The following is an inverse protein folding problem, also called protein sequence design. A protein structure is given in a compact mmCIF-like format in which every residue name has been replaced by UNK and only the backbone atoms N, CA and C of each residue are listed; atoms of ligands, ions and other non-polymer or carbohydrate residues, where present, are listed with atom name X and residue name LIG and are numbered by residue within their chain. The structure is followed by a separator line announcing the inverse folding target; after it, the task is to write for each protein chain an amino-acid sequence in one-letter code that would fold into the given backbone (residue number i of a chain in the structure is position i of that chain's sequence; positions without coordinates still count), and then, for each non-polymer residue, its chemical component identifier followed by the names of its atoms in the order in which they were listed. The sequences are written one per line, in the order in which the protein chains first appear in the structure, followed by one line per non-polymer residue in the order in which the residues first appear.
data_IF_043108876864
#
_entry.id   IF_043108876864
#
_cell.length_a   1.000
_cell.length_b   1.000
_cell.length_c   1.000
_cell.angle_alpha   90.00
_cell.angle_beta   90.00
_cell.angle_gamma   90.00
#
_symmetry.space_group_name_H-M   'P 1'
#
loop_
_entity.id
_entity.type
_entity.pdbx_description
1 polymer ?
#
# COMPACT_ATOMS: atom_id res chain seq x y z
N UNK A 1 -21.46 31.16 -23.98
CA UNK A 1 -20.79 30.24 -24.20
C UNK A 1 -20.98 29.21 -23.33
N UNK A 2 -21.24 28.44 -23.26
CA UNK A 2 -21.02 27.34 -21.93
C UNK A 2 -19.57 26.81 -21.49
N UNK A 3 -18.94 27.30 -20.37
CA UNK A 3 -17.52 26.79 -20.08
C UNK A 3 -17.52 25.29 -19.78
N UNK A 4 -17.27 24.22 -20.24
CA UNK A 4 -17.30 23.17 -19.49
C UNK A 4 -16.18 23.27 -18.47
N UNK A 5 -16.46 23.28 -17.66
CA UNK A 5 -15.58 22.81 -16.60
C UNK A 5 -16.05 21.60 -16.38
N UNK A 6 -14.90 20.65 -16.14
CA UNK A 6 -15.14 19.38 -15.68
C UNK A 6 -15.38 19.62 -13.88
N UNK A 7 -15.73 18.76 -13.61
CA UNK A 7 -15.76 18.93 -11.93
C UNK A 7 -14.60 18.47 -11.30
N UNK A 8 -13.66 18.08 -11.99
CA UNK A 8 -11.97 17.78 -11.28
C UNK A 8 -11.43 19.18 -11.30
N UNK A 9 -11.55 19.59 -12.54
CA UNK A 9 -11.51 21.09 -12.39
C UNK A 9 -11.91 22.26 -11.57
N UNK A 10 -12.72 22.35 -11.22
CA UNK A 10 -13.00 22.67 -10.01
C UNK A 10 -12.78 22.67 -8.95
N UNK A 11 -12.48 21.12 -8.47
CA UNK A 11 -12.05 20.25 -7.20
C UNK A 11 -10.79 20.78 -6.78
N UNK A 12 -9.82 20.71 -8.10
CA UNK A 12 -8.41 21.19 -7.90
C UNK A 12 -7.88 22.40 -7.99
N UNK A 13 -8.97 23.48 -8.20
CA UNK A 13 -8.84 25.03 -8.21
C UNK A 13 -8.86 25.31 -6.48
N UNK A 14 -9.50 24.11 -5.32
CA UNK A 14 -9.90 24.37 -4.27
C UNK A 14 -8.96 23.79 -3.65
N UNK A 15 -8.37 22.36 -3.75
CA UNK A 15 -7.36 21.51 -3.15
C UNK A 15 -5.91 21.96 -3.65
N UNK A 16 -5.48 22.76 -4.43
CA UNK A 16 -4.15 22.98 -4.90
C UNK A 16 -3.42 24.04 -3.75
N UNK A 17 -4.32 24.89 -3.05
CA UNK A 17 -3.58 25.51 -2.13
C UNK A 17 -2.60 24.63 -0.99
N UNK A 18 -3.25 23.40 -0.79
CA UNK A 18 -3.49 22.86 0.70
C UNK A 18 -2.74 21.32 0.23
N UNK A 19 -1.89 21.61 -1.22
CA UNK A 19 -0.98 20.49 -1.36
C UNK A 19 -0.04 19.92 -0.57
N UNK A 20 0.66 20.12 0.19
CA UNK A 20 1.51 19.99 1.69
C UNK A 20 0.75 19.10 2.52
N UNK A 21 -0.69 19.79 3.15
CA UNK A 21 -1.51 19.03 3.60
C UNK A 21 -1.50 17.48 3.03
N UNK A 22 -2.41 17.58 1.96
CA UNK A 22 -2.45 16.30 1.16
C UNK A 22 -1.10 15.16 1.34
N UNK A 23 0.25 15.78 1.17
CA UNK A 23 0.98 15.00 1.07
C UNK A 23 1.58 14.31 2.28
N UNK A 24 1.22 15.03 3.19
CA UNK A 24 0.98 14.53 5.14
C UNK A 24 -0.14 13.26 5.26
N UNK A 25 -1.21 13.69 4.87
CA UNK A 25 -2.34 12.72 4.64
C UNK A 25 -2.30 11.53 4.29
N UNK A 26 -0.94 11.24 2.80
CA UNK A 26 -0.40 10.02 2.39
C UNK A 26 0.46 9.45 3.32
N UNK A 27 0.95 9.48 4.56
CA UNK A 27 1.86 8.63 4.93
C UNK A 27 1.15 7.78 6.16
N UNK A 28 -0.25 7.97 5.81
CA UNK A 28 -1.05 7.24 7.12
C UNK A 28 -1.25 5.81 6.00
N UNK A 29 -1.62 6.44 4.93
CA UNK A 29 -1.71 4.83 3.90
C UNK A 29 -0.41 4.50 3.55
N UNK A 30 0.78 5.02 3.66
CA UNK A 30 1.87 4.17 3.38
C UNK A 30 2.58 3.28 4.46
N UNK A 31 2.51 3.75 5.81
CA UNK A 31 2.96 3.21 6.60
C UNK A 31 1.88 1.73 6.77
N UNK A 32 0.86 2.19 6.63
CA UNK A 32 -0.36 0.79 6.90
C UNK A 32 0.46 0.05 5.59
N UNK A 33 0.97 0.35 4.59
CA UNK A 33 1.98 -0.80 3.70
C UNK A 33 2.90 -1.02 4.11
N UNK A 34 3.76 -0.31 4.67
CA UNK A 34 5.16 -0.66 5.23
C UNK A 34 4.85 -1.90 6.81
N UNK A 35 4.16 -1.24 7.56
CA UNK A 35 3.68 -2.55 8.58
C UNK A 35 3.92 -3.93 9.06
N UNK A 36 2.86 -4.00 7.88
CA UNK A 36 2.85 -6.19 7.42
C UNK A 36 3.87 -6.19 7.11
N UNK A 37 5.11 -5.76 6.46
CA UNK A 37 6.27 -6.44 5.98
C UNK A 37 6.69 -6.47 7.31
N UNK A 38 7.20 -5.59 8.07
CA UNK A 38 7.92 -5.47 9.28
C UNK A 38 7.56 -6.47 10.13
N UNK A 39 5.65 -6.12 10.70
CA UNK A 39 5.68 -6.91 11.34
C UNK A 39 5.50 -8.80 11.36
N UNK A 40 5.97 -9.07 9.98
CA UNK A 40 5.50 -10.55 9.61
C UNK A 40 6.78 -11.05 9.54
N UNK A 41 8.20 -9.75 9.23
CA UNK A 41 9.83 -10.20 9.56
C UNK A 41 9.70 -10.23 11.31
N UNK A 42 9.32 -9.16 12.19
CA UNK A 42 9.38 -9.98 13.55
C UNK A 42 8.57 -10.94 14.59
N UNK A 43 7.63 -11.18 13.86
CA UNK A 43 7.28 -12.75 14.01
C UNK A 43 8.01 -13.83 13.39
N UNK A 44 8.40 -13.86 12.42
CA UNK A 44 9.62 -14.50 11.65
C UNK A 44 11.20 -14.55 12.82
N UNK A 45 11.10 -13.58 13.14
CA UNK A 45 12.43 -13.51 14.08
C UNK A 45 12.33 -14.46 15.27
N UNK A 46 10.81 -14.08 15.69
CA UNK A 46 10.58 -14.65 17.17
C UNK A 46 10.28 -16.00 16.94
N UNK A 47 9.58 -17.23 15.74
CA UNK A 47 9.72 -18.02 15.34
C UNK A 47 11.25 -18.86 15.27
N UNK A 48 11.84 -18.13 14.51
CA UNK A 48 13.45 -18.75 14.25
C UNK A 48 14.24 -19.07 16.20
N UNK A 49 13.80 -17.71 17.05
CA UNK A 49 14.30 -17.84 18.19
C UNK A 49 13.49 -18.81 18.96
N UNK A 50 12.41 -19.21 19.13
CA UNK A 50 11.69 -20.74 19.40
C UNK A 50 12.27 -21.97 19.28
N UNK A 51 12.72 -21.72 17.58
CA UNK A 51 13.34 -23.41 17.12
C UNK A 51 14.70 -23.51 17.26
N UNK A 52 15.59 -22.28 17.59
CA UNK A 52 16.85 -22.54 17.65
C UNK A 52 17.83 -22.55 19.22
N UNK A 53 16.32 -22.57 20.12
CA UNK A 53 16.85 -22.62 21.42
C UNK A 53 15.78 -23.04 22.38
N UNK A 54 16.47 -24.22 23.20
CA UNK A 54 15.51 -25.29 24.03
C UNK A 54 15.34 -24.55 25.48
N UNK A 55 16.04 -23.52 25.70
CA UNK A 55 15.84 -22.58 26.89
C UNK A 55 16.20 -20.65 26.31
N UNK A 56 15.02 -20.43 26.54
CA UNK A 56 15.27 -18.72 25.81
C UNK A 56 15.32 -17.96 26.89
N UNK A 57 16.47 -17.58 26.54
CA UNK A 57 17.35 -16.28 27.73
C UNK A 57 16.69 -15.12 26.97
N UNK A 58 15.78 -13.85 27.83
CA UNK A 58 15.47 -12.92 27.92
C UNK A 58 15.90 -11.85 27.05
N UNK A 59 17.47 -12.09 27.43
CA UNK A 59 18.48 -10.74 26.57
C UNK A 59 18.40 -11.33 24.89
N UNK A 60 18.03 -12.75 24.15
CA UNK A 60 17.42 -13.18 22.98
C UNK A 60 16.74 -12.60 22.54
N UNK A 61 15.27 -12.55 23.28
CA UNK A 61 13.90 -11.93 22.56
C UNK A 61 13.74 -10.28 22.54
N UNK A 62 14.43 -9.70 23.08
CA UNK A 62 14.50 -8.26 22.94
C UNK A 62 14.98 -7.53 22.03
N UNK A 63 15.29 -8.17 20.70
CA UNK A 63 15.45 -8.19 19.09
C UNK A 63 14.26 -8.20 18.63
N UNK A 64 13.19 -9.43 18.55
CA UNK A 64 11.75 -9.57 17.52
C UNK A 64 10.64 -8.21 18.56
N UNK A 65 11.29 -8.02 19.71
CA UNK A 65 9.98 -6.97 20.62
C UNK A 65 10.11 -6.04 20.34
N UNK A 66 11.32 -4.98 19.85
CA UNK A 66 12.00 -4.01 19.76
C UNK A 66 11.37 -3.96 17.97
N UNK A 67 11.48 -4.59 17.22
CA UNK A 67 10.97 -4.45 15.73
C UNK A 67 9.65 -4.41 15.74
N UNK A 68 8.64 -5.15 16.47
CA UNK A 68 6.80 -5.40 16.79
C UNK A 68 6.65 -3.97 16.98
N UNK A 69 7.21 -3.82 18.39
CA UNK A 69 7.15 -2.38 18.81
C UNK A 69 7.31 -1.19 17.93
N UNK A 70 8.70 -1.09 17.73
CA UNK A 70 8.45 0.12 16.04
C UNK A 70 7.55 -0.01 15.08
N UNK A 71 7.29 -0.99 15.05
CA UNK A 71 6.49 -1.46 13.53
C UNK A 71 5.01 -0.98 13.82
N UNK A 72 4.41 -1.01 15.23
CA UNK A 72 3.35 -0.56 15.95
C UNK A 72 3.64 1.43 15.84
N UNK A 73 4.15 1.88 16.81
CA UNK A 73 4.39 3.26 16.95
C UNK A 73 5.17 3.96 15.65
N UNK A 74 5.38 3.28 14.60
CA UNK A 74 5.35 3.68 13.31
C UNK A 74 3.91 4.28 12.48
N UNK A 75 3.55 3.01 13.20
CA UNK A 75 2.24 3.38 12.21
C UNK A 75 1.16 3.79 13.15
N UNK A 76 1.14 3.96 13.92
CA UNK A 76 0.07 5.19 14.85
C UNK A 76 0.72 6.56 14.42
N UNK A 77 2.12 6.98 15.00
CA UNK A 77 2.24 7.73 15.01
C UNK A 77 1.65 8.50 13.01
N UNK A 78 1.98 7.47 12.08
CA UNK A 78 1.54 8.01 10.63
C UNK A 78 0.45 8.33 10.51
N UNK A 79 -0.75 7.77 11.46
CA UNK A 79 -2.14 8.13 11.40
C UNK A 79 -2.27 9.25 12.30
N UNK A 80 -1.60 9.45 13.74
CA UNK A 80 -1.89 10.72 14.08
C UNK A 80 -1.59 11.71 13.53
N UNK A 81 0.01 11.82 12.40
CA UNK A 81 0.33 12.71 11.53
C UNK A 81 -0.86 13.03 10.78
N UNK A 82 -1.56 11.68 9.93
CA UNK A 82 -2.69 12.17 8.94
C UNK A 82 -3.79 12.81 9.64
N UNK A 83 -4.27 12.10 10.84
CA UNK A 83 -5.66 13.04 11.56
C UNK A 83 -5.29 14.15 11.48
N UNK A 84 -4.44 14.53 12.05
CA UNK A 84 -3.86 15.60 12.54
C UNK A 84 -4.11 16.84 11.28
N UNK A 85 -3.58 16.41 10.04
CA UNK A 85 -3.33 16.87 8.78
C UNK A 85 -4.64 17.21 7.48
N UNK A 86 -5.68 16.17 8.82
CA UNK A 86 -6.82 15.94 7.64
C UNK A 86 -7.91 17.28 8.64
N UNK A 87 -7.76 17.46 10.07
CA UNK A 87 -8.51 18.06 10.63
C UNK A 87 -8.16 19.48 10.43
N UNK A 88 -6.78 19.91 10.28
CA UNK A 88 -6.39 21.21 9.61
C UNK A 88 -6.76 21.48 8.24
N UNK A 89 -7.00 20.44 7.09
CA UNK A 89 -6.69 21.13 5.90
C UNK A 89 -8.62 21.06 5.00
N UNK A 90 -9.19 19.78 5.71
CA UNK A 90 -10.16 19.18 5.26
C UNK A 90 -11.64 20.34 5.46
N UNK A 91 -11.63 21.45 6.82
CA UNK A 91 -12.51 22.62 6.83
C UNK A 91 -12.24 23.86 6.53
N UNK A 92 -10.94 24.24 5.82
CA UNK A 92 -10.33 25.52 5.11
C UNK A 92 -10.91 24.67 3.77
N UNK A 93 -10.95 23.31 3.01
CA UNK A 93 -10.64 23.37 1.46
C UNK A 93 -12.47 23.51 1.18
N UNK A 94 -13.35 23.06 2.39
CA UNK A 94 -14.53 22.64 2.71
C UNK A 94 -15.57 24.52 2.49
N UNK A 95 -14.73 25.62 3.20
CA UNK A 95 -14.95 26.75 3.15
C UNK A 95 -14.80 27.27 1.51
N UNK A 96 -13.10 27.16 1.57
CA UNK A 96 -13.09 27.35 0.41
C UNK A 96 -13.99 27.28 -1.06
N UNK A 97 -14.50 25.65 -0.97
CA UNK A 97 -15.33 25.30 -1.91
C UNK A 97 -16.58 25.97 -1.50
N UNK A 98 -17.38 26.45 -0.59
CA UNK A 98 -18.61 26.74 -0.33
C UNK A 98 -18.80 28.34 -0.77
N UNK A 99 -17.58 29.23 -0.27
CA UNK A 99 -17.62 30.44 -0.87
C UNK A 99 -17.29 30.14 -2.54
N UNK A 100 -16.62 29.69 -3.05
CA UNK A 100 -16.87 29.85 -4.65
C UNK A 100 -18.44 29.29 -5.14
N UNK A 101 -19.08 28.36 -4.23
CA UNK A 101 -20.42 27.92 -4.90
C UNK A 101 -21.21 29.23 -4.20
N UNK A 102 -21.45 30.13 -3.55
CA UNK A 102 -22.31 31.23 -2.31
C UNK A 102 -21.90 32.16 -3.32
N UNK A 103 -20.48 32.34 -4.00
CA UNK A 103 -20.75 33.66 -5.22
C UNK A 103 -21.06 33.15 -6.58
N UNK A 104 -21.20 31.59 -6.87
CA UNK A 104 -21.33 31.54 -8.03
C UNK A 104 -23.09 31.85 -7.98
N UNK A 105 -23.56 31.58 -6.75
CA UNK A 105 -25.13 31.48 -6.87
C UNK A 105 -25.81 32.62 -6.45
N UNK A 106 -24.73 33.91 -6.62
CA UNK A 106 -25.42 35.46 -6.11
C UNK A 106 -25.08 35.38 -7.68
N UNK A 107 -24.19 35.66 -8.38
CA UNK A 107 -24.37 35.78 -9.77
C UNK A 107 -25.46 35.44 -10.16
N UNK A 108 -26.06 34.48 -9.96
CA UNK A 108 -27.10 33.86 -10.93
C UNK A 108 -28.08 35.13 -11.51
N UNK A 109 -28.51 35.52 -12.38
CA UNK A 109 -30.09 35.88 -12.97
C UNK A 109 -31.54 35.65 -12.06
N UNK A 110 -32.19 36.26 -11.97
CA UNK A 110 -33.64 36.23 -11.17
C UNK A 110 -34.52 35.23 -11.71
N UNK A 111 -34.25 35.04 -13.23
CA UNK A 111 -35.23 34.05 -14.16
C UNK A 111 -34.66 32.81 -13.48
N UNK A 112 -33.62 32.63 -12.99
CA UNK A 112 -32.94 30.95 -13.00
C UNK A 112 -33.21 30.97 -11.31
N UNK A 113 -34.03 31.76 -10.55
CA UNK A 113 -34.51 31.32 -9.32
C UNK A 113 -35.82 31.57 -9.44
N UNK A 114 -36.43 31.98 -10.60
CA UNK A 114 -38.01 31.55 -10.69
C UNK A 114 -38.25 30.26 -10.91
N UNK A 115 -37.14 29.27 -12.07
CA UNK A 115 -37.36 28.72 -12.45
C UNK A 115 -37.06 27.32 -11.69
N UNK A 116 -36.33 27.61 -10.65
CA UNK A 116 -35.54 26.41 -9.81
C UNK A 116 -36.00 26.56 -8.41
N UNK A 117 -36.57 25.98 -7.67
CA UNK A 117 -36.95 25.72 -6.28
C UNK A 117 -35.84 26.01 -5.47
N UNK A 118 -35.63 27.19 -4.52
CA UNK A 118 -34.96 27.10 -3.42
C UNK A 118 -34.14 26.33 -2.99
N UNK A 119 -35.27 25.08 -2.30
CA UNK A 119 -34.96 24.09 -1.86
C UNK A 119 -34.06 23.13 -2.36
N UNK A 120 -34.36 22.99 -3.72
CA UNK A 120 -33.51 21.81 -5.25
C UNK A 120 -31.96 22.77 -5.41
N UNK A 121 -31.77 24.08 -5.02
CA UNK A 121 -30.75 24.84 -5.35
C UNK A 121 -29.67 24.40 -3.91
N UNK A 122 -30.28 24.96 -2.39
CA UNK A 122 -29.88 24.36 -1.49
C UNK A 122 -29.60 23.42 -1.02
N UNK A 123 -30.63 21.90 -2.06
CA UNK A 123 -29.86 20.66 -1.94
C UNK A 123 -28.60 19.88 -2.85
N UNK A 124 -28.63 21.12 -4.14
CA UNK A 124 -27.60 20.66 -4.65
C UNK A 124 -26.11 21.19 -3.82
N UNK A 125 -26.26 22.73 -3.47
CA UNK A 125 -24.74 23.03 -2.95
C UNK A 125 -24.49 21.81 -1.59
N UNK A 126 -25.88 21.56 -0.78
CA UNK A 126 -25.26 20.72 0.48
C UNK A 126 -24.77 19.57 -0.36
N UNK A 127 -25.49 19.28 -1.52
CA UNK A 127 -24.88 17.27 -2.29
C UNK A 127 -23.27 17.55 -2.55
N UNK A 128 -22.97 18.76 -3.01
CA UNK A 128 -21.76 18.91 -3.62
C UNK A 128 -20.53 18.87 -2.06
N UNK A 129 -21.06 19.60 -1.08
CA UNK A 129 -20.15 19.66 0.03
C UNK A 129 -19.89 17.88 0.48
N UNK A 130 -21.25 17.89 0.68
CA UNK A 130 -21.21 16.44 1.62
C UNK A 130 -20.58 15.01 0.63
N UNK A 131 -20.83 15.36 -0.69
CA UNK A 131 -19.89 14.46 -1.88
C UNK A 131 -19.00 14.46 -2.04
N UNK A 132 -18.18 15.83 -1.70
CA UNK A 132 -16.57 15.75 -1.30
C UNK A 132 -15.92 15.13 -0.67
N UNK A 133 -17.01 15.25 1.17
CA UNK A 133 -16.22 14.29 1.94
C UNK A 133 -16.26 13.39 1.92
N UNK A 134 -17.58 12.70 1.23
CA UNK A 134 -17.68 11.31 0.92
C UNK A 134 -16.46 10.43 0.15
N UNK A 135 -16.44 11.63 -1.08
CA UNK A 135 -15.24 10.92 -1.94
C UNK A 135 -13.83 10.96 -1.34
N UNK A 136 -13.49 12.24 -0.69
CA UNK A 136 -12.19 12.19 -0.04
C UNK A 136 -12.13 10.77 0.54
N UNK A 137 -13.00 10.36 1.68
CA UNK A 137 -12.68 9.58 2.58
C UNK A 137 -12.99 7.59 1.93
N UNK A 138 -13.21 8.05 0.59
CA UNK A 138 -13.31 6.82 0.23
C UNK A 138 -11.57 6.64 -0.26
N UNK A 139 -11.30 7.64 -1.50
CA UNK A 139 -10.14 7.69 -1.94
C UNK A 139 -9.17 7.25 -0.47
N UNK A 140 -9.37 7.73 0.39
CA UNK A 140 -8.17 7.85 1.41
C UNK A 140 -8.28 6.02 1.80
N UNK A 141 -9.69 5.71 2.40
CA UNK A 141 -9.72 4.91 3.83
C UNK A 141 -9.89 3.25 2.26
N UNK A 142 -10.65 3.56 1.88
CA UNK A 142 -11.29 2.55 0.63
C UNK A 142 -10.55 2.36 -0.44
N UNK A 143 -9.56 3.08 -1.25
CA UNK A 143 -8.38 3.13 -2.08
C UNK A 143 -7.12 3.08 -2.04
N UNK A 144 -7.14 4.19 -1.32
CA UNK A 144 -5.50 4.36 -1.21
C UNK A 144 -4.96 3.42 0.44
N UNK A 145 -5.10 3.09 0.79
CA UNK A 145 -4.86 2.32 2.03
C UNK A 145 -4.53 0.45 1.39
N UNK A 146 -5.75 0.16 0.68
CA UNK A 146 -5.36 -1.31 0.29
C UNK A 146 -4.69 -1.46 -1.09
N UNK A 147 -4.73 -0.06 -1.85
CA UNK A 147 -3.64 -0.20 -2.99
C UNK A 147 -2.84 -0.31 -2.55
N UNK A 148 -1.78 0.50 -1.69
CA UNK A 148 -0.86 0.95 -0.63
C UNK A 148 -0.30 -0.48 -0.18
N UNK A 149 -1.40 -1.42 0.67
CA UNK A 149 -0.80 -2.51 1.19
C UNK A 149 -0.74 -3.29 -0.14
N UNK A 150 -1.39 -3.78 -1.23
CA UNK A 150 -1.25 -4.54 -1.95
C UNK A 150 -0.23 -4.19 -2.85
N UNK A 151 0.00 -3.33 -3.19
CA UNK A 151 1.47 -2.85 -3.89
C UNK A 151 2.71 -2.92 -3.22
N UNK A 152 3.01 -2.14 -1.73
CA UNK A 152 3.91 -2.00 -1.10
C UNK A 152 4.46 -3.57 -0.53
N UNK A 153 3.39 -4.12 0.39
CA UNK A 153 3.69 -5.18 1.02
C UNK A 153 3.28 -6.45 -0.43
N UNK A 154 2.48 -6.44 -1.02
CA UNK A 154 2.44 -7.78 -2.29
C UNK A 154 3.69 -7.81 -2.98
N UNK A 155 3.93 -6.81 -3.96
CA UNK A 155 5.79 -6.56 -4.64
C UNK A 155 6.52 -7.25 -3.60
N UNK A 156 7.31 -6.66 -2.47
CA UNK A 156 7.90 -6.88 -1.81
C UNK A 156 7.99 -8.86 -1.76
N UNK A 157 6.55 -9.10 -0.96
CA UNK A 157 7.17 -10.68 -0.71
C UNK A 157 6.72 -11.69 -1.90
N UNK A 158 6.38 -10.72 -2.86
CA UNK A 158 6.73 -11.91 -4.65
C UNK A 158 7.53 -11.72 -4.79
N UNK A 159 8.30 -10.48 -4.58
CA UNK A 159 10.02 -10.60 -5.36
C UNK A 159 11.02 -11.53 -4.03
N UNK A 160 10.74 -11.13 -2.57
CA UNK A 160 11.15 -12.33 -1.57
C UNK A 160 11.54 -13.70 -2.50
N UNK A 161 9.87 -14.30 -2.70
CA UNK A 161 9.66 -15.52 -2.74
C UNK A 161 10.03 -16.02 -3.72
N UNK A 162 10.45 -15.19 -5.07
CA UNK A 162 11.08 -15.23 -6.45
C UNK A 162 12.44 -15.49 -5.95
N UNK A 163 13.01 -14.72 -5.20
CA UNK A 163 14.39 -14.66 -4.57
C UNK A 163 14.92 -15.83 -3.98
N UNK A 164 13.64 -16.70 -2.60
CA UNK A 164 13.67 -17.95 -2.47
C UNK A 164 13.95 -18.95 -3.70
N UNK A 165 12.88 -19.02 -4.31
CA UNK A 165 12.54 -20.09 -5.19
C UNK A 165 13.49 -20.16 -5.88
N UNK A 166 14.30 -19.29 -6.52
CA UNK A 166 15.55 -19.56 -7.86
C UNK A 166 16.68 -20.10 -6.96
N UNK A 167 16.81 -19.60 -5.57
CA UNK A 167 18.06 -20.22 -4.87
C UNK A 167 17.90 -21.25 -4.15
N UNK A 168 16.51 -22.44 -4.11
CA UNK A 168 16.43 -23.42 -3.99
C UNK A 168 16.09 -24.43 -5.52
N UNK A 169 16.32 -24.01 -6.28
CA UNK A 169 16.18 -24.50 -8.12
C UNK A 169 17.53 -24.93 -8.05
N UNK A 170 18.60 -24.26 -7.98
CA UNK A 170 20.42 -24.45 -8.02
C UNK A 170 20.52 -25.70 -7.44
N UNK A 171 20.45 -25.70 -6.10
CA UNK A 171 20.61 -27.15 -6.00
C UNK A 171 20.32 -28.22 -6.29
N UNK A 172 19.01 -28.20 -6.73
CA UNK A 172 18.49 -29.19 -7.49
C UNK A 172 18.70 -29.85 -8.95
N UNK A 173 19.12 -28.54 -9.26
CA UNK A 173 19.37 -29.00 -10.36
C UNK A 173 20.91 -29.69 -10.35
N UNK A 174 22.14 -29.00 -9.64
CA UNK A 174 22.95 -29.58 -9.17
C UNK A 174 23.37 -30.97 -8.91
N UNK A 175 22.07 -31.47 -7.69
CA UNK A 175 21.97 -32.78 -7.83
C UNK A 175 21.48 -33.71 -9.00
N UNK A 176 20.64 -33.35 -9.51
CA UNK A 176 20.29 -34.18 -10.86
C UNK A 176 21.67 -33.99 -12.30
N UNK A 177 22.26 -33.47 -12.09
CA UNK A 177 23.68 -33.06 -12.93
C UNK A 177 24.64 -34.42 -12.51
N UNK A 178 24.69 -34.09 -10.73
CA UNK A 178 25.58 -35.12 -9.97
C UNK A 178 24.57 -36.59 -10.44
N UNK A 179 24.16 -37.13 -10.57
CA UNK A 179 23.26 -38.50 -10.78
C UNK A 179 23.40 -38.51 -12.33
N UNK A 180 23.14 -37.68 -12.98
CA UNK A 180 23.47 -38.32 -14.72
C UNK A 180 24.32 -38.33 -14.82
N UNK A 181 25.47 -37.35 -14.30
CA UNK A 181 27.34 -37.99 -14.49
C UNK A 181 27.54 -39.01 -14.05
N UNK A 182 27.57 -39.63 -12.48
CA UNK A 182 27.53 -40.75 -11.98
C UNK A 182 26.69 -42.11 -12.82
N UNK A 183 25.65 -42.00 -13.52
CA UNK A 183 24.93 -42.89 -14.43
C UNK A 183 25.96 -43.16 -15.40
N UNK A 184 26.60 -41.81 -16.43
CA UNK A 184 27.19 -42.01 -17.37
C UNK A 184 28.50 -42.49 -16.84
N UNK A 185 29.30 -42.11 -16.16
CA UNK A 185 30.31 -43.15 -15.60
C UNK A 185 30.75 -44.44 -15.27
N UNK A 186 29.27 -44.67 -15.10
CA UNK A 186 28.92 -46.56 -14.37
C UNK A 186 28.41 -47.22 -15.66
N UNK A 187 27.96 -46.40 -16.74
CA UNK A 187 27.65 -46.98 -17.93
C UNK A 187 29.16 -47.26 -19.16
N UNK A 188 30.21 -45.88 -18.90
CA UNK A 188 31.11 -46.20 -19.26
C UNK A 188 32.35 -46.90 -18.93
N UNK A 189 32.04 -46.98 -17.88
CA UNK A 189 32.72 -48.36 -17.02
C UNK A 189 32.63 -49.95 -17.59
N UNK A 190 31.34 -50.19 -17.76
CA UNK A 190 30.68 -51.39 -17.99
C UNK A 190 31.11 -51.69 -19.80
N UNK A 191 30.95 -50.40 -20.67
CA UNK A 191 30.91 -50.43 -21.65
C UNK A 191 32.59 -51.26 -21.76
N UNK A 192 33.34 -50.71 -20.98
CA UNK A 192 35.22 -51.09 -20.99
C UNK A 192 35.04 -52.30 -20.52
N UNK A 193 34.64 -52.72 -19.60
CA UNK A 193 34.24 -54.29 -19.30
C UNK A 193 34.13 -55.62 -19.91
N UNK A 194 32.75 -55.14 -20.80
CA UNK A 194 31.99 -55.51 -21.93
C UNK A 194 32.99 -56.08 -22.87
N UNK A 195 34.14 -55.12 -23.38
CA UNK A 195 35.26 -54.95 -24.67
C UNK A 195 36.14 -55.78 -24.04
N UNK A 196 36.49 -55.85 -22.80
CA UNK A 196 37.73 -56.73 -22.54
C UNK A 196 37.21 -57.92 -22.36
N UNK A 197 36.25 -58.57 -21.92
CA UNK A 197 35.17 -59.96 -22.02
C UNK A 197 35.47 -60.56 -22.96
N UNK A 198 35.22 -59.77 -24.40
CA UNK A 198 34.75 -60.44 -25.58
C UNK A 198 35.60 -60.36 -26.61
N UNK A 199 37.08 -60.38 -25.88
CA UNK A 199 38.28 -61.03 -27.11
C UNK A 199 38.88 -61.86 -26.14
#
# INVERSE_FOLDING_TARGET
MKIKTYPVSFLWSVIKPYKYWYFVMMLGPIASGFHPIIYNYAVKLLLDLFTQNEKIIFAQSYKPIIWFVAAQAILDGAWRAHNFAQLKAMPHIFQGMMNKICNHCFNLPYTYFQNNLSGSIVGRVRGIGDNYYKMHQAIEYQLSKPLLITLLSGILHWVLLILKYLLSLVPLWLLTYRLLYSFLLNLLQWNKISKILGS
#
